data_IF_642216054797
#
_entry.id   IF_642216054797
#
_cell.length_a   1.000
_cell.length_b   1.000
_cell.length_c   1.000
_cell.angle_alpha   90.00
_cell.angle_beta   90.00
_cell.angle_gamma   90.00
#
_symmetry.space_group_name_H-M   'P 1'
#
loop_
_entity.id
_entity.type
_entity.pdbx_description
1 polymer ?
#
# COMPACT_ATOMS: atom_id res chain seq x y z
N UNK A 1 -2.33 19.91 -3.89
CA UNK A 1 -0.58 19.21 -3.35
C UNK A 1 -0.82 18.80 -1.61
N UNK A 2 -1.07 19.81 -1.38
CA UNK A 2 -0.74 19.37 0.33
C UNK A 2 -1.63 18.62 1.03
N UNK A 3 -3.04 18.36 0.31
CA UNK A 3 -3.36 17.48 1.10
C UNK A 3 -3.24 15.91 0.57
N UNK A 4 -2.57 15.41 -0.06
CA UNK A 4 -2.43 14.35 -0.76
C UNK A 4 -1.04 13.86 0.15
N UNK A 5 -0.49 15.14 0.23
CA UNK A 5 1.41 14.75 1.38
C UNK A 5 0.69 15.00 2.64
N UNK A 6 -0.09 15.37 3.57
CA UNK A 6 -0.66 15.26 4.43
C UNK A 6 -0.80 13.83 4.69
N UNK A 7 -1.86 13.42 3.89
CA UNK A 7 -2.39 11.87 3.98
C UNK A 7 -1.49 10.63 3.91
N UNK A 8 -0.13 10.99 3.08
CA UNK A 8 0.76 10.38 3.11
C UNK A 8 1.30 10.26 4.60
N UNK A 9 2.56 11.44 4.89
CA UNK A 9 2.49 11.21 6.01
C UNK A 9 1.45 10.60 7.49
N UNK A 10 0.21 10.78 7.78
CA UNK A 10 -0.51 10.13 8.54
C UNK A 10 -0.39 8.11 7.93
N UNK A 11 -0.19 8.34 6.81
CA UNK A 11 -0.05 6.67 6.36
C UNK A 11 1.23 6.13 6.56
N UNK A 12 2.14 6.94 6.68
CA UNK A 12 3.76 6.42 6.97
C UNK A 12 3.74 6.46 8.72
N UNK A 13 3.33 7.50 9.15
CA UNK A 13 3.24 7.31 10.93
C UNK A 13 2.33 6.25 11.23
N UNK A 14 1.36 5.62 10.60
CA UNK A 14 0.72 4.68 10.95
C UNK A 14 2.19 3.27 10.83
N UNK A 15 3.26 3.38 10.23
CA UNK A 15 3.80 2.03 10.29
C UNK A 15 5.25 2.90 10.91
N UNK A 16 5.43 4.09 11.11
CA UNK A 16 6.52 4.68 11.72
C UNK A 16 6.30 6.08 12.33
N UNK A 17 5.78 5.93 13.77
CA UNK A 17 4.91 6.11 14.66
C UNK A 17 6.62 7.22 15.86
N UNK A 18 6.17 8.47 15.94
CA UNK A 18 6.92 9.61 16.44
C UNK A 18 7.90 9.09 18.02
N UNK A 19 6.85 7.97 18.49
CA UNK A 19 6.93 7.67 19.54
C UNK A 19 6.52 5.85 19.45
N UNK A 20 7.35 4.91 20.31
CA UNK A 20 7.14 3.93 20.32
C UNK A 20 7.24 3.06 18.85
N UNK A 21 7.22 1.41 18.82
CA UNK A 21 7.60 0.63 17.53
C UNK A 21 5.89 -0.27 17.13
N UNK A 22 5.44 0.28 17.30
CA UNK A 22 3.95 -0.44 16.93
C UNK A 22 3.39 0.16 15.67
N UNK A 23 2.85 -0.61 14.88
CA UNK A 23 2.37 -0.18 13.89
C UNK A 23 0.98 0.03 13.93
N UNK A 24 -0.22 0.64 12.94
CA UNK A 24 -1.72 0.43 13.03
C UNK A 24 -2.55 0.74 11.82
N UNK A 25 -2.50 -0.58 11.62
CA UNK A 25 -2.93 -0.38 10.16
C UNK A 25 -4.36 -0.08 9.53
N UNK A 26 -5.64 -0.10 11.11
CA UNK A 26 -6.18 0.51 11.55
C UNK A 26 -5.86 2.42 11.09
N UNK A 27 -5.20 2.73 11.60
CA UNK A 27 -4.78 4.41 11.71
C UNK A 27 -4.39 4.33 9.98
N UNK A 28 -3.63 3.69 9.37
CA UNK A 28 -3.23 3.99 8.04
C UNK A 28 -4.74 3.71 7.09
N UNK A 29 -5.41 2.74 7.58
CA UNK A 29 -6.69 3.04 6.68
C UNK A 29 -7.53 3.64 6.93
N UNK A 30 -7.57 4.24 8.09
CA UNK A 30 -8.39 5.67 8.24
C UNK A 30 -7.61 6.29 7.56
N UNK A 31 -6.58 7.06 7.21
CA UNK A 31 -6.40 8.06 6.54
C UNK A 31 -6.43 7.79 4.91
N UNK A 32 -6.48 6.74 4.84
CA UNK A 32 -7.03 6.16 3.25
C UNK A 32 -8.60 6.35 2.63
N UNK A 33 -9.07 6.26 3.98
CA UNK A 33 -10.84 6.42 4.52
C UNK A 33 -11.53 7.82 4.58
N UNK A 34 -10.50 8.96 5.00
CA UNK A 34 -11.14 9.65 5.41
C UNK A 34 -10.65 10.78 4.03
N UNK A 35 -9.52 10.47 3.04
CA UNK A 35 -9.40 11.04 1.66
C UNK A 35 -9.89 10.59 0.48
N UNK A 36 -10.34 9.52 0.61
CA UNK A 36 -11.67 9.36 0.07
C UNK A 36 -12.74 10.15 -0.14
N UNK A 37 -13.24 10.30 1.08
CA UNK A 37 -14.36 10.90 1.42
C UNK A 37 -13.93 12.51 1.57
N UNK A 38 -13.12 12.99 0.64
CA UNK A 38 -13.08 14.53 0.22
C UNK A 38 -13.47 14.36 -0.85
N UNK A 39 -13.88 13.67 -1.70
CA UNK A 39 -14.21 13.58 -3.21
C UNK A 39 -12.43 13.46 -4.01
N UNK A 40 -11.77 13.35 -3.52
CA UNK A 40 -10.24 13.33 -4.60
C UNK A 40 -10.74 12.30 -5.62
N UNK A 41 -10.11 13.12 -6.82
CA UNK A 41 -9.75 11.93 -7.93
C UNK A 41 -9.08 10.66 -7.91
N UNK A 42 -9.33 9.75 -8.63
CA UNK A 42 -8.75 8.05 -8.09
C UNK A 42 -7.32 8.22 -8.11
N UNK A 43 -6.40 9.10 -9.27
CA UNK A 43 -5.23 9.06 -9.27
C UNK A 43 -4.58 9.18 -7.84
N UNK A 44 -4.85 10.33 -6.79
CA UNK A 44 -3.87 10.59 -6.11
C UNK A 44 -4.49 9.80 -5.01
N UNK A 45 -6.09 9.35 -5.08
CA UNK A 45 -6.34 8.19 -4.33
C UNK A 45 -5.45 6.42 -4.28
N UNK A 46 -5.07 6.30 -5.53
CA UNK A 46 -4.74 5.03 -5.99
C UNK A 46 -3.39 5.11 -5.48
N UNK A 47 -2.64 6.37 -5.38
CA UNK A 47 -0.94 6.78 -4.85
C UNK A 47 -1.17 6.72 -3.42
N UNK A 48 -2.19 7.24 -2.92
CA UNK A 48 -2.11 6.91 -1.22
C UNK A 48 -2.43 5.28 -0.95
N UNK A 49 -3.30 4.82 -1.50
CA UNK A 49 -3.14 3.13 -1.51
C UNK A 49 -2.28 2.58 -1.49
N UNK A 50 -1.33 2.81 -2.63
CA UNK A 50 0.28 1.86 -2.95
C UNK A 50 0.82 2.49 -2.23
N UNK A 51 1.26 3.51 -1.23
CA UNK A 51 1.96 4.05 -0.43
C UNK A 51 1.39 3.02 0.94
N UNK A 52 0.32 3.04 0.77
CA UNK A 52 0.19 2.12 2.60
C UNK A 52 0.73 1.29 2.46
N UNK A 53 0.90 0.13 0.98
CA UNK A 53 1.09 -1.50 0.59
C UNK A 53 3.14 -1.41 0.95
N UNK A 54 3.53 0.08 -0.23
CA UNK A 54 4.67 0.37 0.08
C UNK A 54 5.36 0.35 1.82
N UNK A 55 4.36 1.40 2.55
CA UNK A 55 4.87 1.18 4.01
C UNK A 55 4.76 0.04 4.78
N UNK A 56 4.07 -0.59 4.50
CA UNK A 56 4.16 -1.90 5.26
C UNK A 56 5.26 -2.95 4.67
N UNK A 57 5.69 -3.16 3.28
CA UNK A 57 6.79 -3.72 2.82
C UNK A 57 7.73 -3.26 3.37
N UNK A 58 7.88 -1.85 3.21
CA UNK A 58 9.20 -1.60 4.03
C UNK A 58 9.50 -1.54 5.59
N UNK A 59 8.02 -1.87 6.09
CA UNK A 59 8.57 -1.83 7.60
C UNK A 59 8.78 -3.35 7.68
N UNK A 60 8.43 -4.16 7.07
CA UNK A 60 8.67 -5.73 7.33
C UNK A 60 10.26 -5.85 6.85
N UNK A 61 10.65 -5.39 6.16
CA UNK A 61 12.28 -5.25 5.32
C UNK A 61 12.72 -4.37 6.41
N UNK A 62 12.61 -3.74 7.43
CA UNK A 62 13.15 -3.18 8.26
C UNK A 62 13.17 -4.09 9.83
N UNK A 63 12.08 -4.51 9.74
CA UNK A 63 11.79 -5.11 11.40
C UNK A 63 11.30 -6.32 11.07
N UNK A 64 11.80 -7.32 10.22
CA UNK A 64 11.66 -8.32 10.14
C UNK A 64 9.80 -8.76 9.79
N UNK A 65 9.89 -10.33 9.89
CA UNK A 65 8.31 -10.92 9.30
C UNK A 65 7.54 -10.31 10.88
N UNK A 66 5.94 -9.92 10.59
CA UNK A 66 5.03 -9.64 11.01
C UNK A 66 4.12 -10.59 11.24
N UNK A 67 2.93 -10.77 11.07
CA UNK A 67 2.13 -11.93 10.94
C UNK A 67 0.93 -11.50 9.85
N UNK A 68 0.89 -13.06 9.46
CA UNK A 68 -0.80 -13.21 8.83
C UNK A 68 -1.49 -12.38 8.44
N UNK A 69 -2.25 -11.13 9.72
CA UNK A 69 -2.96 -10.32 9.70
C UNK A 69 -2.85 -9.30 9.13
N UNK A 70 -1.53 -8.83 8.88
CA UNK A 70 -0.77 -7.64 8.77
C UNK A 70 -0.64 -7.82 7.18
N UNK A 71 0.00 -9.08 6.57
CA UNK A 71 0.15 -9.21 5.33
C UNK A 71 -1.26 -9.41 3.99
N UNK A 72 -2.31 -9.65 4.81
CA UNK A 72 -3.48 -9.90 4.69
C UNK A 72 -4.42 -8.56 4.35
N UNK A 73 -3.91 -7.74 5.32
CA UNK A 73 -4.05 -6.18 5.02
C UNK A 73 -3.69 -5.37 4.29
N UNK A 74 -2.58 -6.18 3.79
CA UNK A 74 -1.03 -5.32 2.65
C UNK A 74 -2.00 -5.56 1.25
N UNK A 75 -2.07 -6.61 1.34
CA UNK A 75 -2.74 -7.76 -0.01
C UNK A 75 -3.64 -6.69 -0.17
N UNK A 76 -4.78 -7.08 0.26
CA UNK A 76 -6.53 -6.64 0.08
C UNK A 76 -6.29 -5.41 -0.29
N UNK A 77 -5.12 -4.32 0.26
CA UNK A 77 -5.06 -2.56 -0.16
C UNK A 77 -4.25 -2.71 -1.44
N UNK A 78 -3.25 -3.38 -2.15
CA UNK A 78 -2.45 -3.56 -2.99
C UNK A 78 -3.99 -4.23 -4.11
N UNK A 79 -4.32 -5.05 -4.19
CA UNK A 79 -5.45 -5.54 -4.99
C UNK A 79 -6.59 -4.00 -5.23
N UNK A 80 -7.09 -3.66 -4.02
CA UNK A 80 -8.04 -2.72 -4.14
C UNK A 80 -7.48 -1.13 -5.01
N UNK A 81 -6.07 -0.97 -4.96
CA UNK A 81 -5.02 -0.07 -5.52
C UNK A 81 -5.11 -0.58 -7.19
N UNK A 82 -5.27 -1.79 -7.24
CA UNK A 82 -4.66 -2.00 -8.66
C UNK A 82 -6.12 -2.21 -9.61
N UNK A 83 -7.26 -2.29 -8.79
CA UNK A 83 -8.53 -1.89 -9.53
C UNK A 83 -8.99 -1.05 -9.55
N UNK A 84 -8.68 0.11 -8.89
CA UNK A 84 -8.93 1.53 -9.22
C UNK A 84 -8.36 1.85 -10.10
N UNK A 85 -6.83 1.46 -10.38
CA UNK A 85 -5.99 1.67 -11.27
C UNK A 85 -6.41 1.52 -12.42
N UNK A 86 -7.00 0.20 -13.11
CA UNK A 86 -7.43 -0.25 -13.70
C UNK A 86 -8.79 0.31 -14.34
N UNK A 87 -9.59 0.63 -13.30
CA UNK A 87 -10.68 1.20 -13.92
C UNK A 87 -10.82 2.65 -14.50
N UNK A 88 -9.63 3.22 -13.60
CA UNK A 88 -9.35 4.47 -13.72
C UNK A 88 -8.45 4.97 -14.99
N UNK A 89 -8.17 3.56 -15.66
CA UNK A 89 -6.92 3.75 -16.38
C UNK A 89 -5.39 4.47 -16.24
N UNK A 90 -5.43 3.90 -14.83
CA UNK A 90 -4.15 4.86 -14.54
C UNK A 90 -2.89 3.40 -14.88
N UNK A 91 -3.23 2.04 -14.98
CA UNK A 91 -1.69 1.22 -14.97
C UNK A 91 -0.58 1.93 -15.22
N UNK A 92 -0.70 2.40 -16.36
CA UNK A 92 0.89 2.49 -16.71
C UNK A 92 1.66 3.71 -15.87
N UNK A 93 0.56 4.55 -15.20
CA UNK A 93 1.05 5.61 -14.63
C UNK A 93 2.46 4.90 -13.39
N UNK A 94 1.69 4.03 -12.87
CA UNK A 94 2.19 3.50 -11.66
C UNK A 94 2.84 1.90 -11.47
N UNK A 95 2.53 1.10 -12.86
CA UNK A 95 3.66 0.03 -13.51
C UNK A 95 4.66 -0.31 -12.76
N UNK A 96 5.42 0.79 -12.35
CA UNK A 96 7.36 0.61 -11.86
C UNK A 96 6.86 0.55 -10.63
N UNK A 97 6.14 1.61 -9.57
CA UNK A 97 5.71 1.18 -8.38
C UNK A 97 5.65 0.31 -8.37
N UNK A 98 3.97 -0.09 -9.03
CA UNK A 98 3.63 -1.95 -8.12
C UNK A 98 4.51 -2.41 -8.18
N UNK A 99 5.34 -2.56 -9.89
CA UNK A 99 6.41 -3.95 -9.75
C UNK A 99 7.30 -3.66 -8.70
N UNK A 100 8.12 -2.38 -8.43
CA UNK A 100 8.76 -2.09 -7.21
C UNK A 100 7.90 -3.00 -6.26
N UNK A 101 7.12 -2.86 -5.36
CA UNK A 101 6.07 -3.33 -4.27
C UNK A 101 6.08 -4.86 -4.34
N UNK A 102 5.95 -5.54 -5.10
CA UNK A 102 6.27 -6.80 -5.62
C UNK A 102 8.15 -7.75 -5.83
N UNK A 103 9.11 -6.56 -5.79
CA UNK A 103 10.02 -6.86 -6.15
C UNK A 103 10.65 -6.92 -4.71
N UNK A 104 10.74 -5.70 -3.59
CA UNK A 104 11.36 -5.58 -2.46
C UNK A 104 10.22 -6.93 -1.57
N UNK A 105 9.52 -8.06 -2.14
CA UNK A 105 9.07 -8.62 -0.91
C UNK A 105 9.30 -9.82 -1.22
N UNK A 106 10.50 -9.83 -1.93
CA UNK A 106 11.12 -11.53 -2.68
C UNK A 106 11.89 -12.36 -1.31
N UNK A 107 11.83 -12.12 -0.59
CA UNK A 107 12.23 -12.85 0.50
C UNK A 107 11.48 -12.55 2.04
N UNK A 108 10.15 -11.95 1.95
CA UNK A 108 9.12 -11.91 2.75
C UNK A 108 8.40 -13.52 2.64
N UNK A 109 8.32 -13.98 4.14
CA UNK A 109 7.83 -14.90 4.34
C UNK A 109 5.94 -15.07 3.83
N UNK A 110 5.05 -16.08 4.45
CA UNK A 110 3.77 -16.06 4.22
C UNK A 110 3.01 -16.04 3.25
N UNK A 111 3.88 -16.58 2.04
CA UNK A 111 3.12 -16.63 0.75
C UNK A 111 3.00 -14.75 0.46
N UNK A 112 2.78 -14.05 1.04
CA UNK A 112 3.38 -12.87 0.86
C UNK A 112 3.11 -12.37 -0.51
N UNK A 113 4.95 -12.53 -1.19
CA UNK A 113 5.47 -12.32 -1.94
C UNK A 113 4.54 -12.62 -3.06
N UNK A 114 4.42 -14.03 -3.08
CA UNK A 114 3.41 -14.63 -4.41
C UNK A 114 2.47 -14.32 -4.62
N UNK A 115 1.39 -13.92 -3.64
CA UNK A 115 -0.49 -13.10 -3.21
C UNK A 115 0.17 -12.15 -4.28
N UNK A 116 1.22 -11.16 -3.99
CA UNK A 116 1.31 -9.70 -4.61
C UNK A 116 2.14 -10.21 -5.94
N UNK A 117 2.37 -10.91 -6.49
CA UNK A 117 3.29 -11.20 -7.63
C UNK A 117 2.03 -11.89 -8.86
N UNK A 118 1.27 -12.75 -8.30
CA UNK A 118 -0.01 -13.21 -8.91
C UNK A 118 -1.16 -11.80 -9.31
N UNK A 119 -1.13 -10.90 -8.07
CA UNK A 119 -2.05 -10.03 -8.42
C UNK A 119 -0.95 -8.95 -9.20
N UNK A 120 0.10 -8.53 -9.12
CA UNK A 120 0.74 -7.41 -10.15
C UNK A 120 0.62 -8.21 -11.60
N UNK A 121 0.64 -9.96 -11.86
CA UNK A 121 0.95 -10.44 -13.12
C UNK A 121 -0.78 -10.44 -13.96
N UNK A 122 -1.90 -10.46 -13.09
CA UNK A 122 -3.17 -10.47 -13.43
C UNK A 122 -3.74 -9.11 -13.97
N UNK A 123 -3.03 -7.76 -13.71
CA UNK A 123 -3.06 -6.63 -13.64
C UNK A 123 -2.49 -5.97 -14.87
N UNK A 124 -1.37 -6.48 -15.25
CA UNK A 124 0.09 -5.84 -15.38
C UNK A 124 0.13 -6.98 -17.13
N UNK A 125 0.18 -7.87 -16.90
CA UNK A 125 0.61 -8.91 -17.62
C UNK A 125 -0.05 -8.86 -19.15
#
# INVERSE_FOLDING_TARGET
MALLATHRERVLRAFYPKRGYDYNLRQGKAAISDFRKLGVSAQPLADLMLHYVECGVRFTNDYGDINESFYYSLEGMYEQALVLMREAKLLPEFAERSHRVVTDTRNIGWGFHDTLAELYEQYYG
#
